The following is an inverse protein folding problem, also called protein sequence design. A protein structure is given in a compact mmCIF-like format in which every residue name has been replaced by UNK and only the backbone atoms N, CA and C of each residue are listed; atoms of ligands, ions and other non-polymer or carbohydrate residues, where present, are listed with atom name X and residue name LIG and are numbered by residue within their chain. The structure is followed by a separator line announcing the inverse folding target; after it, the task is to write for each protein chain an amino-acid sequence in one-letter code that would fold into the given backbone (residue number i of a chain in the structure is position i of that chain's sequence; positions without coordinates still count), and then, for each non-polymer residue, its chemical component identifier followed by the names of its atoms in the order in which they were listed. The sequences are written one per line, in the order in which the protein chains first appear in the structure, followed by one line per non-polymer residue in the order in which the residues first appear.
data_IF_601743309951
#
_entry.id   IF_601743309951
#
_cell.length_a   1.000
_cell.length_b   1.000
_cell.length_c   1.000
_cell.angle_alpha   90.00
_cell.angle_beta   90.00
_cell.angle_gamma   90.00
#
_symmetry.space_group_name_H-M   'P 1'
#
loop_
_entity.id
_entity.type
_entity.pdbx_description
1 polymer ?
#
# COMPACT_ATOMS: atom_id res chain seq x y z
N UNK A 1 -71.07 1.78 -7.74
CA UNK A 1 -69.62 1.65 -7.63
C UNK A 1 -68.87 1.39 -8.91
N UNK A 2 -68.03 2.41 -8.85
CA UNK A 2 -67.21 2.39 -9.98
C UNK A 2 -66.09 1.32 -10.46
N UNK A 3 -66.19 0.76 -11.56
CA UNK A 3 -64.78 -0.03 -11.84
C UNK A 3 -63.53 0.90 -12.04
N UNK A 4 -63.43 1.94 -11.95
CA UNK A 4 -62.52 2.49 -12.06
C UNK A 4 -61.91 2.84 -10.36
N UNK A 5 -62.55 2.49 -9.18
CA UNK A 5 -62.18 2.37 -8.31
C UNK A 5 -61.72 1.27 -7.75
N UNK A 6 -61.77 -0.23 -8.85
CA UNK A 6 -61.92 -0.77 -8.68
C UNK A 6 -60.22 -1.72 -9.21
N UNK A 7 -60.00 -0.71 -10.54
CA UNK A 7 -58.93 -0.96 -11.24
C UNK A 7 -57.77 -0.34 -10.56
N UNK A 8 -57.98 0.49 -10.02
CA UNK A 8 -56.92 1.61 -9.74
C UNK A 8 -55.48 1.53 -8.57
N UNK A 9 -56.27 0.74 -7.68
CA UNK A 9 -55.68 -0.32 -6.71
C UNK A 9 -54.68 -0.92 -7.18
N UNK A 10 -55.12 -2.03 -7.80
CA UNK A 10 -54.05 -2.93 -8.14
C UNK A 10 -53.46 -2.73 -8.95
N UNK A 11 -53.28 -1.64 -9.68
CA UNK A 11 -52.09 -0.69 -10.50
C UNK A 11 -51.16 -0.11 -10.03
N UNK A 12 -51.67 0.58 -9.12
CA UNK A 12 -50.90 1.11 -8.37
C UNK A 12 -50.13 0.57 -7.31
N UNK A 13 -50.43 -0.84 -6.63
CA UNK A 13 -49.74 -1.71 -6.23
C UNK A 13 -48.79 -2.23 -7.20
N UNK A 14 -49.32 -2.82 -7.99
CA UNK A 14 -47.61 -3.26 -9.17
C UNK A 14 -46.87 -2.12 -8.91
N UNK A 15 -46.96 -0.94 -9.55
CA UNK A 15 -46.53 0.10 -9.78
C UNK A 15 -45.23 0.74 -8.65
N UNK A 16 -46.17 0.52 -7.42
CA UNK A 16 -45.13 0.96 -5.98
C UNK A 16 -44.01 -0.15 -5.95
N UNK A 17 -44.58 -1.62 -6.15
CA UNK A 17 -43.60 -3.10 -5.72
C UNK A 17 -42.90 -2.98 -7.35
N UNK A 18 -43.13 -2.43 -8.24
CA UNK A 18 -42.36 -2.64 -9.44
C UNK A 18 -40.82 -1.30 -9.13
N UNK A 19 -41.74 -0.42 -9.00
CA UNK A 19 -40.84 0.64 -8.57
C UNK A 19 -40.00 0.76 -7.28
N UNK A 20 -40.09 0.52 -6.38
CA UNK A 20 -39.85 -0.31 -4.81
C UNK A 20 -38.88 -1.24 -5.28
N UNK A 21 -39.12 -2.32 -5.98
CA UNK A 21 -38.16 -3.43 -6.09
C UNK A 21 -36.75 -2.78 -7.19
N UNK A 22 -37.57 -2.19 -8.19
CA UNK A 22 -36.59 -1.63 -8.94
C UNK A 22 -35.16 -0.80 -8.09
N UNK A 23 -35.63 0.18 -7.06
CA UNK A 23 -34.68 0.79 -6.74
C UNK A 23 -33.98 0.36 -5.22
N UNK A 24 -34.76 -0.55 -4.76
CA UNK A 24 -33.86 -1.45 -3.70
C UNK A 24 -32.66 -2.15 -4.45
N UNK A 25 -32.78 -3.02 -5.35
CA UNK A 25 -32.40 -3.74 -6.43
C UNK A 25 -31.14 -2.45 -6.94
N UNK A 26 -31.43 -1.71 -7.45
CA UNK A 26 -30.29 -0.93 -8.15
C UNK A 26 -29.23 -0.40 -7.18
N UNK A 27 -29.81 0.14 -5.87
CA UNK A 27 -29.10 0.82 -4.63
C UNK A 27 -28.20 -0.84 -3.95
N UNK A 28 -29.02 -2.02 -3.89
CA UNK A 28 -28.39 -2.70 -3.57
C UNK A 28 -27.01 -2.91 -4.63
N UNK A 29 -26.88 -3.53 -5.77
CA UNK A 29 -26.27 -3.66 -6.86
C UNK A 29 -25.51 -3.18 -6.81
N UNK A 30 -25.37 -1.44 -6.75
CA UNK A 30 -24.46 -0.30 -7.01
C UNK A 30 -23.45 -0.36 -5.81
N UNK A 31 -24.10 -0.93 -4.64
CA UNK A 31 -23.37 -0.90 -3.56
C UNK A 31 -22.35 -2.18 -3.40
N UNK A 32 -22.91 -3.55 -3.84
CA UNK A 32 -22.05 -4.65 -4.33
C UNK A 32 -20.85 -4.44 -5.06
N UNK A 33 -21.20 -3.91 -6.16
CA UNK A 33 -20.53 -3.32 -7.01
C UNK A 33 -18.88 -2.69 -7.09
N UNK A 34 -19.27 -1.67 -5.98
CA UNK A 34 -18.38 -0.91 -5.16
C UNK A 34 -17.49 -1.65 -4.11
N UNK A 35 -18.22 -2.28 -3.61
CA UNK A 35 -17.48 -3.10 -1.97
C UNK A 35 -16.30 -4.04 -3.42
N UNK A 36 -16.70 -4.92 -4.72
CA UNK A 36 -15.84 -5.56 -5.23
C UNK A 36 -14.61 -4.96 -5.93
N UNK A 37 -15.00 -4.13 -6.53
CA UNK A 37 -13.89 -2.84 -7.24
C UNK A 37 -13.51 -2.66 -6.20
N UNK A 38 -13.57 -2.17 -4.71
CA UNK A 38 -12.79 -1.68 -3.93
C UNK A 38 -11.73 -3.05 -3.68
N UNK A 39 -12.49 -4.21 -3.65
CA UNK A 39 -11.46 -5.49 -3.17
C UNK A 39 -10.65 -5.81 -4.34
N UNK A 40 -11.01 -5.79 -5.53
CA UNK A 40 -10.00 -6.45 -6.51
C UNK A 40 -9.30 -5.03 -7.08
N UNK A 41 -9.12 -3.94 -6.25
CA UNK A 41 -8.08 -2.71 -6.48
C UNK A 41 -6.86 -3.34 -5.25
N UNK A 42 -7.66 -3.54 -3.68
CA UNK A 42 -6.45 -3.72 -3.08
C UNK A 42 -6.06 -5.17 -3.32
N UNK A 43 -6.86 -6.15 -3.68
CA UNK A 43 -5.87 -7.44 -4.02
C UNK A 43 -4.67 -7.06 -5.19
N UNK A 44 -5.19 -6.67 -6.15
CA UNK A 44 -3.88 -5.49 -7.23
C UNK A 44 -2.90 -4.79 -6.30
N UNK A 45 -3.25 -4.28 -5.77
CA UNK A 45 -1.99 -3.51 -4.88
C UNK A 45 -1.52 -4.54 -3.87
N UNK A 46 -2.14 -5.39 -3.21
CA UNK A 46 -1.33 -6.70 -2.43
C UNK A 46 -0.45 -7.40 -3.57
N UNK A 47 -0.92 -7.96 -4.29
CA UNK A 47 -0.28 -8.45 -5.20
C UNK A 47 1.16 -7.66 -6.11
N UNK A 48 1.02 -6.33 -6.20
CA UNK A 48 2.37 -4.93 -6.65
C UNK A 48 2.99 -4.90 -5.50
N UNK A 49 2.60 -5.07 -4.25
CA UNK A 49 3.58 -5.13 -3.32
C UNK A 49 4.28 -6.27 -3.03
N UNK A 50 3.93 -7.48 -2.92
CA UNK A 50 4.26 -8.67 -2.82
C UNK A 50 5.82 -8.76 -4.08
N UNK A 51 5.84 -8.30 -5.14
CA UNK A 51 6.17 -8.34 -6.14
C UNK A 51 7.53 -6.98 -5.74
N UNK A 52 6.93 -6.03 -5.55
CA UNK A 52 7.85 -5.12 -4.50
C UNK A 52 8.91 -5.15 -4.12
N UNK A 53 8.50 -6.27 -2.72
CA UNK A 53 9.22 -6.69 -1.88
C UNK A 53 10.07 -8.13 -2.42
N UNK A 54 9.42 -9.12 -3.40
CA UNK A 54 10.62 -9.84 -4.07
C UNK A 54 11.47 -9.01 -4.86
N UNK A 55 11.31 -8.50 -5.40
CA UNK A 55 12.37 -7.29 -6.13
C UNK A 55 13.32 -7.02 -4.98
N UNK A 56 12.58 -6.13 -3.67
CA UNK A 56 14.22 -5.61 -3.15
C UNK A 56 14.81 -6.57 -2.39
N UNK A 57 13.92 -7.77 -2.01
CA UNK A 57 14.69 -8.37 -1.29
C UNK A 57 16.03 -9.49 -2.61
N UNK A 58 15.82 -9.63 -3.51
CA UNK A 58 16.56 -10.08 -4.80
C UNK A 58 17.83 -8.61 -4.78
N UNK A 59 17.30 -7.63 -5.10
CA UNK A 59 18.18 -6.64 -5.15
C UNK A 59 19.04 -6.09 -4.27
N UNK A 60 19.03 -6.68 -3.24
CA UNK A 60 19.70 -6.16 -1.57
C UNK A 60 20.59 -7.96 -1.69
N UNK A 61 20.14 -8.61 -1.94
CA UNK A 61 20.77 -9.79 -1.55
C UNK A 61 21.74 -9.79 -3.07
N UNK A 62 21.76 -10.00 -4.05
CA UNK A 62 22.47 -9.29 -5.03
C UNK A 62 23.73 -8.52 -5.11
N UNK A 63 22.91 -7.19 -4.05
CA UNK A 63 24.18 -6.10 -3.91
C UNK A 63 25.25 -6.75 -3.10
N UNK A 64 24.87 -7.13 -2.04
CA UNK A 64 25.80 -8.08 -0.86
C UNK A 64 26.60 -8.83 -1.15
N UNK A 65 26.34 -9.52 -2.35
CA UNK A 65 27.17 -10.45 -2.87
C UNK A 65 28.33 -10.52 -3.50
N UNK A 66 28.23 -8.89 -4.23
CA UNK A 66 28.94 -7.73 -5.27
C UNK A 66 29.59 -7.34 -4.26
N UNK A 67 29.60 -6.57 -3.20
CA UNK A 67 30.41 -5.45 -2.16
C UNK A 67 31.32 -5.81 -1.54
N UNK A 68 32.18 -7.40 -1.96
CA UNK A 68 33.39 -8.18 -1.66
C UNK A 68 34.43 -6.53 -1.60
N UNK A 69 34.35 -5.79 -1.95
CA UNK A 69 36.00 -4.71 -2.26
C UNK A 69 34.76 -3.24 -1.86
N UNK A 70 33.88 -3.09 -1.32
CA UNK A 70 33.13 -1.82 -1.04
C UNK A 70 33.27 0.12 -1.71
N UNK A 71 33.49 -0.20 -3.16
CA UNK A 71 33.63 0.36 -4.30
C UNK A 71 32.46 0.79 -4.75
N UNK A 72 32.52 2.48 -4.61
CA UNK A 72 30.85 3.23 -5.35
C UNK A 72 31.09 3.00 -6.67
N UNK A 73 29.69 3.16 -6.72
CA UNK A 73 28.92 2.65 -8.10
C UNK A 73 29.23 4.34 -8.90
N UNK A 74 30.23 4.58 -9.47
CA UNK A 74 30.39 5.53 -10.47
C UNK A 74 30.14 5.61 -12.04
N UNK A 75 30.43 4.42 -12.55
CA UNK A 75 29.65 4.56 -14.05
C UNK A 75 28.64 3.00 -13.99
N UNK A 76 28.40 2.79 -15.48
CA UNK A 76 27.73 2.17 -15.81
C UNK A 76 28.62 0.55 -15.92
N UNK A 77 29.71 0.65 -16.13
CA UNK A 77 30.64 -0.28 -16.23
C UNK A 77 30.63 -1.25 -14.91
N UNK A 78 30.56 -0.65 -13.86
CA UNK A 78 30.44 -0.88 -12.72
C UNK A 78 29.53 -2.09 -12.34
N UNK A 79 30.22 -3.52 -11.81
CA UNK A 79 29.01 -4.26 -11.71
C UNK A 79 27.94 -3.92 -11.00
N UNK A 80 28.01 -3.17 -10.03
CA UNK A 80 26.72 -2.95 -9.17
C UNK A 80 25.33 -1.54 -9.72
N UNK A 81 26.17 -1.35 -11.18
CA UNK A 81 24.96 -0.61 -11.69
C UNK A 81 24.09 -1.24 -12.04
N UNK A 82 23.54 -2.52 -12.20
CA UNK A 82 22.31 -2.75 -12.57
C UNK A 82 21.57 -3.15 -11.34
N UNK A 83 22.15 -3.51 -10.27
CA UNK A 83 21.43 -3.34 -9.03
C UNK A 83 21.04 -2.17 -8.92
N UNK A 84 21.98 -0.86 -9.32
CA UNK A 84 20.98 0.64 -8.61
C UNK A 84 19.84 1.11 -9.36
N UNK A 85 20.07 0.22 -11.00
CA UNK A 85 18.85 0.02 -11.84
C UNK A 85 18.04 -0.12 -11.23
N UNK A 86 18.02 -1.40 -10.80
CA UNK A 86 16.66 -2.20 -10.04
C UNK A 86 16.28 -1.70 -9.20
N UNK A 87 17.00 -1.03 -8.42
CA UNK A 87 16.91 -0.49 -6.80
C UNK A 87 16.08 1.12 -7.18
N UNK A 88 16.62 1.70 -8.14
CA UNK A 88 16.04 2.71 -8.43
C UNK A 88 14.04 2.49 -8.55
N UNK A 89 14.20 1.73 -10.40
CA UNK A 89 13.30 0.96 -10.40
C UNK A 89 12.21 0.88 -9.64
N UNK A 90 12.47 0.15 -8.72
CA UNK A 90 11.82 -0.64 -7.53
C UNK A 90 11.35 0.28 -6.42
N UNK A 91 12.18 1.77 -5.94
CA UNK A 91 11.91 2.67 -5.32
C UNK A 91 10.62 3.32 -5.98
N UNK A 92 10.40 3.95 -7.14
CA UNK A 92 9.63 4.44 -8.07
C UNK A 92 8.61 3.70 -8.24
N UNK A 93 8.91 2.61 -7.98
CA UNK A 93 7.30 1.42 -8.41
C UNK A 93 6.42 1.59 -7.14
N UNK A 94 7.26 1.59 -5.72
CA UNK A 94 6.68 1.41 -4.70
C UNK A 94 6.16 2.86 -4.17
N UNK A 95 6.63 4.17 -4.50
CA UNK A 95 6.36 5.43 -4.55
C UNK A 95 4.98 5.60 -5.26
N UNK A 96 4.85 5.14 -6.70
CA UNK A 96 3.49 4.78 -7.31
C UNK A 96 2.41 4.16 -6.64
N UNK A 97 2.96 3.05 -5.81
CA UNK A 97 1.51 2.32 -5.41
C UNK A 97 1.60 3.11 -3.87
N UNK A 98 2.43 3.68 -3.20
CA UNK A 98 1.60 4.96 -2.16
C UNK A 98 1.29 5.54 -2.87
N UNK A 99 0.99 6.57 -3.53
CA UNK A 99 0.18 7.67 -3.97
C UNK A 99 -0.76 6.88 -4.53
N UNK A 100 -1.23 6.03 -5.11
CA UNK A 100 -2.33 4.95 -5.38
C UNK A 100 -3.00 4.74 -4.39
N UNK A 101 -2.17 4.25 -3.02
CA UNK A 101 -3.12 4.36 -1.66
C UNK A 101 -3.34 5.13 -0.87
N UNK A 102 -3.04 6.20 -0.94
CA UNK A 102 -2.90 6.94 -0.55
C UNK A 102 -4.56 7.99 -0.96
N UNK A 103 -4.69 7.67 -2.72
CA UNK A 103 -6.20 8.16 -3.28
C UNK A 103 -7.06 7.40 -3.36
N UNK A 104 -7.13 6.10 -2.45
CA UNK A 104 -7.48 5.28 -2.35
C UNK A 104 -8.46 4.98 -1.29
N UNK A 105 -7.63 4.90 0.20
CA UNK A 105 -7.79 4.63 1.19
C UNK A 105 -7.50 5.98 1.94
N UNK A 106 -8.53 6.10 3.38
CA UNK A 106 -8.46 6.79 4.11
C UNK A 106 -7.52 6.37 4.85
N UNK A 107 -6.41 7.15 5.25
CA UNK A 107 -5.54 6.47 6.27
C UNK A 107 -4.97 7.12 7.56
N UNK A 108 -4.60 6.12 8.27
CA UNK A 108 -4.87 6.39 10.25
C UNK A 108 -3.58 6.63 10.19
N UNK A 109 -2.79 7.75 10.87
CA UNK A 109 -1.18 8.03 10.92
C UNK A 109 -0.60 7.00 10.89
N UNK A 110 -0.73 6.27 12.07
CA UNK A 110 0.13 4.73 12.21
C UNK A 110 0.29 4.33 10.46
N UNK A 111 -0.56 4.47 9.42
CA UNK A 111 -0.94 3.73 8.11
C UNK A 111 0.26 4.33 7.50
N UNK A 112 -0.09 5.87 7.44
CA UNK A 112 1.04 6.38 7.54
C UNK A 112 2.62 6.86 7.32
N UNK A 113 2.87 6.14 8.78
CA UNK A 113 4.15 6.18 9.10
C UNK A 113 4.62 4.73 8.89
N UNK A 114 3.37 3.57 8.73
CA UNK A 114 4.15 2.68 8.10
C UNK A 114 4.72 2.43 6.70
N UNK A 115 3.35 3.11 5.79
CA UNK A 115 4.02 3.26 4.62
C UNK A 115 5.22 4.10 4.36
N UNK A 116 4.93 5.29 4.90
CA UNK A 116 6.44 6.15 5.32
C UNK A 116 7.97 4.91 5.08
N UNK A 117 7.90 4.53 6.21
CA UNK A 117 8.92 3.16 6.85
C UNK A 117 9.76 2.48 5.55
N UNK A 118 8.35 1.80 4.75
CA UNK A 118 8.30 1.00 3.81
C UNK A 118 9.26 1.73 3.06
N UNK A 119 8.63 2.76 2.56
CA UNK A 119 9.35 3.52 1.12
C UNK A 119 10.84 4.35 1.39
N UNK A 120 11.16 4.04 2.93
CA UNK A 120 12.25 4.44 3.37
C UNK A 120 13.84 3.50 3.37
N UNK A 121 13.01 2.06 3.48
CA UNK A 121 13.42 1.18 3.61
C UNK A 121 14.06 1.12 2.32
N UNK A 122 13.31 0.85 0.87
CA UNK A 122 13.73 0.87 -0.65
C UNK A 122 14.74 2.01 -0.75
N UNK A 123 14.56 3.31 -0.20
CA UNK A 123 15.99 4.44 -0.07
C UNK A 123 16.88 3.96 0.33
N UNK A 124 16.74 3.63 1.34
CA UNK A 124 18.23 2.61 2.05
C UNK A 124 18.54 1.83 1.18
N UNK A 125 18.28 1.16 0.45
CA UNK A 125 18.86 0.00 -0.11
C UNK A 125 19.48 1.22 -1.79
N UNK A 126 18.90 1.94 -2.43
CA UNK A 126 19.34 1.96 -3.35
C UNK A 126 20.65 3.15 -3.14
N UNK A 127 20.04 4.15 -1.75
CA UNK A 127 21.49 4.96 -1.09
C UNK A 127 22.86 4.21 -1.13
N UNK A 128 22.50 3.00 -0.56
CA UNK A 128 24.02 1.98 0.32
C UNK A 128 24.68 1.44 -1.37
N UNK A 129 23.91 0.94 -2.38
CA UNK A 129 24.34 0.88 -3.29
C UNK A 129 25.31 1.66 -4.71
N UNK A 130 24.38 2.94 -4.54
CA UNK A 130 24.77 4.18 -4.72
C UNK A 130 26.31 4.97 -4.11
N UNK A 131 26.56 4.20 -2.74
CA UNK A 131 27.79 4.27 -1.73
C UNK A 131 28.94 3.70 -1.89
N UNK A 132 28.28 2.62 -2.53
CA UNK A 132 29.70 1.30 -2.45
C UNK A 132 29.23 0.57 -1.10
N UNK A 133 28.19 1.06 -0.78
CA UNK A 133 28.08 0.33 0.95
C UNK A 133 27.31 -1.06 1.08
N UNK A 134 27.90 -2.15 1.82
CA UNK A 134 26.89 -3.23 2.00
C UNK A 134 25.57 -2.89 2.66
N UNK A 135 24.39 -3.40 2.83
CA UNK A 135 23.19 -2.95 3.77
C UNK A 135 23.80 -4.33 5.07
N UNK A 136 24.25 -5.04 4.92
CA UNK A 136 24.94 -5.95 6.20
C UNK A 136 23.43 -6.81 6.73
N UNK A 137 22.46 -7.03 6.58
CA UNK A 137 21.61 -7.25 6.65
C UNK A 137 21.17 -8.65 7.31
N UNK A 138 21.81 -9.62 7.88
CA UNK A 138 22.16 -10.97 7.90
C UNK A 138 21.35 -11.67 8.79
N UNK A 139 20.94 -10.71 9.92
CA UNK A 139 20.35 -11.29 10.89
C UNK A 139 18.91 -10.56 11.86
N UNK A 140 17.98 -11.00 12.22
CA UNK A 140 16.81 -10.57 13.11
C UNK A 140 17.15 -9.74 14.50
N UNK A 141 18.55 -9.82 14.73
CA UNK A 141 19.18 -8.97 15.56
C UNK A 141 19.66 -7.54 14.86
N UNK A 142 19.52 -7.43 13.77
CA UNK A 142 20.03 -6.47 13.23
C UNK A 142 18.60 -5.28 12.90
N UNK A 143 18.43 -4.01 13.73
CA UNK A 143 17.15 -3.45 13.49
C UNK A 143 16.97 -2.75 12.88
N UNK A 144 17.70 -2.57 11.35
CA UNK A 144 16.95 -2.19 9.90
C UNK A 144 16.33 -3.29 9.07
N UNK A 145 17.05 -4.60 9.23
CA UNK A 145 16.21 -5.72 8.65
C UNK A 145 14.78 -6.44 9.47
N UNK A 146 15.21 -5.66 10.85
CA UNK A 146 13.99 -6.34 11.87
C UNK A 146 12.75 -5.24 11.46
N UNK A 147 12.89 -4.27 11.49
CA UNK A 147 12.07 -3.25 11.18
C UNK A 147 11.35 -3.15 9.75
N UNK A 148 12.32 -3.68 8.81
CA UNK A 148 11.64 -3.61 7.52
C UNK A 148 10.80 -4.48 7.32
N UNK A 149 11.20 -6.01 7.99
CA UNK A 149 9.88 -7.13 8.06
C UNK A 149 8.79 -6.91 8.54
N UNK A 150 8.74 -5.98 9.48
CA UNK A 150 7.97 -5.73 10.26
C UNK A 150 7.22 -4.35 9.44
N UNK A 151 7.66 -4.08 9.30
CA UNK A 151 6.58 -2.95 8.30
C UNK A 151 6.40 -3.65 7.40
N UNK A 152 6.73 -4.29 6.43
CA UNK A 152 6.50 -4.95 5.10
C UNK A 152 5.03 -6.14 5.63
N UNK A 153 5.26 -6.27 6.46
CA UNK A 153 3.81 -7.76 7.03
C UNK A 153 2.81 -6.47 7.76
N UNK A 154 3.38 -5.23 7.98
CA UNK A 154 1.93 -4.49 8.76
C UNK A 154 1.60 -4.12 7.24
N UNK A 155 2.00 -3.88 5.99
CA UNK A 155 1.77 -3.16 4.75
C UNK A 155 0.91 -4.75 4.24
N UNK A 156 1.65 -5.70 4.22
CA UNK A 156 0.41 -6.77 3.87
C UNK A 156 -0.88 -7.18 4.26
N UNK A 157 -0.80 -6.86 5.91
CA UNK A 157 -1.84 -6.65 6.34
C UNK A 157 -2.96 -5.21 6.31
N UNK A 158 -2.51 -4.56 6.11
CA UNK A 158 -2.99 -3.25 5.55
C UNK A 158 -4.03 -4.06 4.27
N UNK A 159 -3.08 -4.16 3.47
CA UNK A 159 -3.89 -4.65 2.09
C UNK A 159 -5.23 -5.68 2.08
N UNK A 160 -4.48 -6.44 2.84
CA UNK A 160 -5.30 -8.01 2.94
C UNK A 160 -6.64 -7.24 3.68
N UNK A 161 -6.61 -6.67 4.44
CA UNK A 161 -8.07 -6.05 5.28
C UNK A 161 -8.84 -5.21 4.39
N UNK A 162 -10.19 -5.06 4.85
CA UNK A 162 -10.69 -4.51 4.24
C UNK A 162 -11.03 -2.85 4.41
N UNK A 163 -11.07 -2.19 3.93
CA UNK A 163 -10.98 -0.30 4.02
C UNK A 163 -11.87 -0.28 5.07
N UNK A 164 -11.44 0.30 6.38
CA UNK A 164 -11.98 1.06 7.49
C UNK A 164 -13.36 2.42 6.53
N UNK A 165 -12.97 3.24 5.94
CA UNK A 165 -14.05 3.47 4.74
C UNK A 165 -14.11 3.22 3.74
N UNK A 166 -15.57 3.16 3.48
CA UNK A 166 -16.39 3.29 2.20
C UNK A 166 -15.82 3.88 1.12
N UNK A 167 -15.76 5.26 1.56
CA UNK A 167 -15.66 6.75 1.11
C UNK A 167 -14.37 6.79 0.45
N UNK A 168 -13.68 7.21 -0.64
CA UNK A 168 -12.11 7.53 -1.38
C UNK A 168 -12.07 9.06 -0.50
N UNK A 169 -11.11 9.18 -0.79
CA UNK A 169 -10.50 10.38 0.12
C UNK A 169 -10.67 11.61 -1.04
N UNK A 170 -10.65 12.50 -0.80
CA UNK A 170 -11.03 13.88 -1.69
C UNK A 170 -9.49 13.86 -2.15
N UNK A 171 -9.38 14.83 -3.27
CA UNK A 171 -8.03 15.11 -3.96
C UNK A 171 -6.97 15.55 -3.10
N UNK A 172 -7.63 16.99 -2.49
CA UNK A 172 -6.65 17.59 -1.64
C UNK A 172 -6.54 16.52 0.08
N UNK A 173 -7.67 15.72 0.10
CA UNK A 173 -6.77 14.79 1.57
C UNK A 173 -5.49 13.82 1.31
N UNK A 174 -5.59 12.88 -0.36
CA UNK A 174 -4.91 12.21 -0.96
C UNK A 174 -3.55 12.72 -1.20
N UNK A 175 -3.81 13.93 -1.70
CA UNK A 175 -2.36 15.09 -2.18
C UNK A 175 -1.60 14.94 -0.57
N UNK A 176 -2.39 15.37 0.91
CA UNK A 176 -1.58 15.83 2.07
C UNK A 176 -1.36 14.66 2.88
N UNK A 177 -2.02 13.20 2.47
CA UNK A 177 -1.23 11.87 3.15
C UNK A 177 -0.34 11.52 1.95
N UNK A 178 -0.80 11.85 1.20
CA UNK A 178 1.21 11.44 0.17
C UNK A 178 2.19 12.31 0.32
N UNK A 179 2.20 13.69 1.02
CA UNK A 179 3.03 14.01 1.22
C UNK A 179 2.99 13.79 2.80
N UNK A 180 2.52 13.04 3.13
CA UNK A 180 2.96 13.23 5.02
C UNK A 180 3.63 12.07 4.81
N UNK A 181 2.98 10.95 3.70
CA UNK A 181 4.02 9.02 3.62
C UNK A 181 5.33 9.51 3.01
N UNK A 182 5.54 11.07 2.20
CA UNK A 182 6.93 11.00 1.66
C UNK A 182 8.22 12.07 2.59
N UNK A 183 7.45 12.35 3.82
CA UNK A 183 7.96 13.25 4.54
C UNK A 183 9.33 12.51 5.32
N UNK A 184 10.35 13.81 5.41
CA UNK A 184 11.70 13.56 5.61
C UNK A 184 11.70 12.44 6.91
N UNK A 185 10.76 13.42 7.40
CA UNK A 185 10.34 12.44 9.14
C UNK A 185 10.86 10.72 9.44
N UNK A 186 10.50 10.00 8.12
CA UNK A 186 10.53 8.82 8.05
C UNK A 186 12.33 8.28 7.96
N UNK A 187 12.88 9.42 7.59
CA UNK A 187 14.62 8.77 7.63
C UNK A 187 14.87 8.45 8.99
N UNK A 188 14.31 9.29 9.66
CA UNK A 188 14.84 9.00 11.31
C UNK A 188 14.27 7.93 12.14
N UNK A 189 13.41 7.97 11.82
CA UNK A 189 11.56 7.51 12.27
C UNK A 189 11.02 6.24 12.44
N UNK A 190 12.26 5.52 10.86
CA UNK A 190 11.28 4.33 10.20
C UNK A 190 11.37 3.03 11.32
N UNK A 191 12.88 3.30 11.65
CA UNK A 191 13.04 1.96 12.69
C UNK A 191 11.94 1.79 13.85
N UNK A 192 11.56 3.31 14.57
CA UNK A 192 11.03 3.35 15.97
C UNK A 192 9.82 2.74 15.35
N UNK A 193 8.90 3.24 14.34
CA UNK A 193 7.70 3.06 13.74
C UNK A 193 7.26 1.30 13.20
N UNK A 194 8.50 0.65 13.49
CA UNK A 194 8.55 -0.90 13.35
C UNK A 194 8.47 -1.10 14.93
N UNK A 195 9.07 -0.75 15.86
CA UNK A 195 9.26 -0.99 17.03
C UNK A 195 8.10 -0.88 17.67
N UNK A 196 6.78 0.47 17.18
CA UNK A 196 5.67 0.51 18.06
C UNK A 196 4.39 -0.89 17.39
N UNK A 197 4.94 -1.46 15.96
CA UNK A 197 4.22 -2.70 15.67
C UNK A 197 4.59 -3.87 16.62
N UNK A 198 5.88 -4.05 17.01
CA UNK A 198 6.19 -5.09 17.58
C UNK A 198 6.00 -5.10 19.24
N UNK A 199 5.69 -3.76 19.76
CA UNK A 199 5.23 -3.82 20.91
C UNK A 199 3.65 -3.67 21.12
N UNK A 200 2.67 -3.39 20.10
CA UNK A 200 1.50 -3.75 19.82
C UNK A 200 1.04 -4.99 20.00
N UNK A 201 1.70 -6.16 19.18
CA UNK A 201 1.28 -7.44 19.06
C UNK A 201 1.66 -8.24 20.27
N UNK A 202 2.56 -6.97 21.33
CA UNK A 202 2.67 -7.85 22.80
C UNK A 202 1.52 -7.77 23.71
N UNK A 203 0.81 -6.70 23.60
CA UNK A 203 0.30 -6.27 24.88
C UNK A 203 -1.38 -6.67 23.86
N UNK A 204 -1.67 -7.14 23.26
CA UNK A 204 -2.76 -7.52 22.82
C UNK A 204 -3.04 -9.34 23.01
#
# INVERSE_FOLDING_TARGET
MSIFESLGVPLLTVAVTLGGGWLVTTRVTDHWDRIKKNRDMDLTAAGEFQRLYGEFVAVWKTWNALTSGHTPVTSPEHPGWACLERATAAEGAIEALLAKLAAERVLTREEVDVLGGVRQAFKAVRRAIQQGEPLDWWSSEIQPYAAFKSLASAVSVLLGTAPRSRRRPTAAVAARTFREITHNRHEVQWIEAADGISLGARSS
#
